data_IF_800647196282
#
_entry.id   IF_800647196282
#
_cell.length_a   1.000
_cell.length_b   1.000
_cell.length_c   1.000
_cell.angle_alpha   90.00
_cell.angle_beta   90.00
_cell.angle_gamma   90.00
#
_symmetry.space_group_name_H-M   'P 1'
#
loop_
_entity.id
_entity.type
_entity.pdbx_description
1 polymer ?
#
# COMPACT_ATOMS: atom_id res chain seq x y z
N UNK A 1 -17.77 15.81 8.82
CA UNK A 1 -17.56 14.73 9.38
C UNK A 1 -16.28 13.92 8.64
N UNK A 2 -15.47 13.25 9.06
CA UNK A 2 -14.37 12.98 8.59
C UNK A 2 -14.27 11.72 7.66
N UNK A 3 -15.25 10.99 7.64
CA UNK A 3 -16.09 10.13 6.67
C UNK A 3 -16.18 10.62 5.43
N UNK A 4 -16.52 11.81 5.38
CA UNK A 4 -17.49 11.98 4.17
C UNK A 4 -15.96 12.82 3.40
N UNK A 5 -15.48 13.52 4.65
CA UNK A 5 -13.79 14.26 3.35
C UNK A 5 -13.24 12.57 2.95
N UNK A 6 -13.18 11.75 3.91
CA UNK A 6 -12.46 10.77 3.29
C UNK A 6 -13.22 9.89 1.42
N UNK A 7 -14.03 9.13 1.99
CA UNK A 7 -14.90 9.27 1.14
C UNK A 7 -15.11 9.64 -0.63
N UNK A 8 -14.87 11.55 -0.17
CA UNK A 8 -14.95 12.06 -1.10
C UNK A 8 -13.08 12.26 -2.08
N UNK A 9 -12.46 11.40 -1.09
CA UNK A 9 -11.12 11.59 -1.28
C UNK A 9 -11.06 10.38 -2.12
N UNK A 10 -11.35 9.23 -1.45
CA UNK A 10 -11.24 8.08 -2.36
C UNK A 10 -12.02 7.38 -3.48
N UNK A 11 -12.97 8.40 -3.95
CA UNK A 11 -13.56 8.66 -5.36
C UNK A 11 -12.75 9.30 -6.03
N UNK A 12 -12.07 10.53 -5.76
CA UNK A 12 -11.36 11.81 -6.34
C UNK A 12 -9.98 10.87 -6.84
N UNK A 13 -9.29 9.97 -5.95
CA UNK A 13 -8.26 8.94 -6.31
C UNK A 13 -8.68 7.77 -7.35
N UNK A 14 -9.68 7.55 -7.45
CA UNK A 14 -9.92 6.68 -8.22
C UNK A 14 -9.61 5.22 -7.00
N UNK A 15 -9.75 4.84 -6.16
CA UNK A 15 -9.24 3.70 -5.35
C UNK A 15 -10.08 2.60 -4.95
N UNK A 16 -10.98 2.56 -6.07
CA UNK A 16 -12.16 1.71 -6.32
C UNK A 16 -12.52 1.51 -5.29
N UNK A 17 -12.47 2.34 -4.14
CA UNK A 17 -13.60 2.26 -3.20
C UNK A 17 -14.96 2.02 -3.15
N UNK A 18 -15.62 1.48 -4.25
CA UNK A 18 -16.78 1.20 -4.25
C UNK A 18 -17.14 -0.02 -2.75
N UNK A 19 -16.65 -0.33 -2.38
CA UNK A 19 -16.56 -1.30 -1.20
C UNK A 19 -15.15 -0.30 -0.52
N UNK A 20 -15.67 -0.39 1.21
CA UNK A 20 -14.83 -0.23 2.24
C UNK A 20 -13.69 -1.06 1.96
N UNK A 21 -12.04 -1.15 2.26
CA UNK A 21 -11.59 -1.79 2.01
C UNK A 21 -11.62 -2.81 3.43
N UNK A 22 -11.39 -3.80 2.72
CA UNK A 22 -11.41 -5.09 3.94
C UNK A 22 -9.68 -5.84 3.96
N UNK A 23 -9.11 -6.33 5.00
CA UNK A 23 -8.24 -7.05 5.85
C UNK A 23 -8.76 -8.69 5.64
N UNK A 24 -8.87 -9.37 5.01
CA UNK A 24 -9.00 -10.67 4.73
C UNK A 24 -10.79 -10.95 4.25
N UNK A 25 -11.51 -11.05 5.28
CA UNK A 25 -13.29 -11.09 4.95
C UNK A 25 -13.91 -9.95 5.81
N UNK A 26 -12.98 -9.06 6.66
CA UNK A 26 -13.91 -8.62 7.46
C UNK A 26 -13.56 -6.46 7.03
N UNK A 27 -14.65 -6.09 6.55
CA UNK A 27 -15.21 -4.49 6.60
C UNK A 27 -13.26 -4.01 7.44
N UNK A 28 -12.99 -3.30 6.89
CA UNK A 28 -11.89 -2.49 8.11
C UNK A 28 -12.22 -0.90 8.27
N UNK A 29 -12.33 -0.78 9.66
CA UNK A 29 -13.19 0.23 10.59
C UNK A 29 -12.06 1.27 10.24
N UNK A 30 -11.78 1.97 9.36
CA UNK A 30 -10.56 2.93 8.95
C UNK A 30 -10.55 4.24 9.73
N UNK A 31 -11.71 4.34 10.35
CA UNK A 31 -11.98 6.01 11.38
C UNK A 31 -10.95 5.29 12.73
N UNK A 32 -11.63 4.07 13.05
CA UNK A 32 -10.98 3.63 14.25
C UNK A 32 -9.39 3.30 13.80
N UNK A 33 -9.04 2.63 13.36
CA UNK A 33 -7.43 2.69 12.61
C UNK A 33 -7.49 4.04 12.65
N UNK A 34 -7.35 4.78 12.11
CA UNK A 34 -7.25 6.79 11.42
C UNK A 34 -6.39 6.90 13.65
N UNK A 35 -7.93 7.20 14.17
CA UNK A 35 -8.01 7.70 15.08
C UNK A 35 -6.83 6.80 16.65
N UNK A 36 -6.81 5.27 16.07
CA UNK A 36 -5.55 5.05 16.73
C UNK A 36 -4.28 5.27 16.49
N UNK A 37 -4.28 5.07 15.50
CA UNK A 37 -2.64 5.50 14.69
C UNK A 37 -2.16 6.82 14.90
N UNK A 38 -3.37 8.01 14.88
CA UNK A 38 -2.94 9.46 15.15
C UNK A 38 -2.78 9.82 17.10
N UNK A 39 -3.41 8.94 17.91
CA UNK A 39 -3.79 8.98 19.28
C UNK A 39 -1.99 8.66 19.45
N UNK A 40 -1.30 7.67 18.74
CA UNK A 40 -0.10 7.43 19.18
C UNK A 40 0.96 8.10 18.49
N UNK A 41 0.73 9.25 17.42
CA UNK A 41 1.42 9.96 16.86
C UNK A 41 2.21 9.68 15.39
N UNK A 42 0.78 9.02 14.84
CA UNK A 42 1.49 8.92 13.40
C UNK A 42 1.83 7.30 13.12
N UNK A 43 2.13 7.51 11.52
CA UNK A 43 2.81 5.92 11.09
C UNK A 43 4.06 5.78 11.83
N UNK A 44 4.81 6.65 12.05
CA UNK A 44 6.07 6.71 12.37
C UNK A 44 6.29 6.05 14.07
N UNK A 45 5.27 6.79 14.75
CA UNK A 45 5.07 6.35 16.15
C UNK A 45 4.76 4.59 16.03
N UNK A 46 3.88 4.67 15.60
CA UNK A 46 3.58 3.12 15.68
C UNK A 46 4.49 2.13 15.12
N UNK A 47 5.60 2.27 13.86
CA UNK A 47 6.09 1.60 13.85
C UNK A 47 7.47 1.28 14.77
N UNK A 48 7.54 2.80 15.29
CA UNK A 48 8.94 2.68 16.33
C UNK A 48 8.38 2.03 17.60
N UNK A 49 7.48 1.84 18.25
CA UNK A 49 6.75 1.41 19.38
C UNK A 49 5.88 -0.44 18.75
N UNK A 50 6.09 -0.44 17.49
CA UNK A 50 5.83 -1.76 17.07
C UNK A 50 4.05 -1.84 17.33
N UNK A 51 3.30 -1.12 17.33
CA UNK A 51 1.54 -0.98 17.96
C UNK A 51 0.88 -1.81 17.00
N UNK A 52 1.28 -2.26 15.62
CA UNK A 52 0.84 -2.66 14.57
C UNK A 52 -0.20 -3.88 14.80
N UNK A 53 0.77 -4.58 15.32
CA UNK A 53 -0.15 -5.98 16.29
C UNK A 53 -1.17 -5.57 16.91
N UNK A 54 -0.85 -4.75 18.05
CA UNK A 54 -1.86 -4.46 18.87
C UNK A 54 -3.10 -3.90 18.29
N UNK A 55 -3.09 -2.70 17.62
CA UNK A 55 -3.93 -2.11 16.33
C UNK A 55 -4.57 -3.47 15.43
N UNK A 56 -4.28 -4.28 14.95
CA UNK A 56 -4.63 -5.25 14.56
C UNK A 56 -5.84 -6.11 15.02
N UNK A 57 -4.85 -6.59 16.21
CA UNK A 57 -6.18 -7.08 17.62
C UNK A 57 -7.12 -6.36 17.91
N UNK A 58 -7.03 -5.23 18.35
CA UNK A 58 -8.22 -4.07 18.60
C UNK A 58 -9.37 -3.57 17.53
N UNK A 59 -8.47 -4.15 16.48
CA UNK A 59 -9.97 -3.47 15.27
C UNK A 59 -10.85 -4.91 15.25
N UNK A 60 -10.15 -6.16 15.94
CA UNK A 60 -10.56 -7.74 15.30
C UNK A 60 -10.41 -7.60 13.75
N UNK A 61 -9.13 -7.34 13.04
CA UNK A 61 -8.51 -7.63 11.81
C UNK A 61 -7.64 -9.08 12.32
N UNK A 62 -6.97 -9.18 12.90
CA UNK A 62 -6.09 -10.39 13.19
C UNK A 62 -4.88 -10.31 13.89
N UNK A 63 -4.51 -11.64 14.61
CA UNK A 63 -3.93 -11.47 15.63
C UNK A 63 -2.36 -11.42 15.47
N UNK A 64 -2.04 -12.25 14.50
CA UNK A 64 -1.50 -12.71 13.38
C UNK A 64 -0.56 -11.74 12.70
N UNK A 65 1.23 -11.86 12.93
CA UNK A 65 2.03 -10.91 12.06
C UNK A 65 1.70 -10.76 10.57
N UNK A 66 0.93 -11.37 9.87
CA UNK A 66 0.55 -11.04 8.67
C UNK A 66 -0.93 -10.37 8.40
N UNK A 67 -1.59 -10.59 9.55
CA UNK A 67 -2.69 -9.59 9.97
C UNK A 67 -2.18 -7.75 9.94
N UNK A 68 -1.35 -7.78 10.53
CA UNK A 68 -0.76 -6.71 11.13
C UNK A 68 0.28 -5.49 9.95
N UNK A 69 0.65 -6.68 9.48
CA UNK A 69 1.56 -6.29 8.04
C UNK A 69 0.47 -5.59 6.94
N UNK A 70 -0.77 -6.63 6.58
CA UNK A 70 -1.76 -6.32 5.69
C UNK A 70 -2.71 -5.05 6.37
N UNK A 71 -2.47 -5.03 7.49
CA UNK A 71 -3.33 -3.68 8.20
C UNK A 71 -2.76 -2.44 7.80
N UNK A 72 -0.84 -2.25 7.85
CA UNK A 72 -0.28 -1.34 7.81
C UNK A 72 -0.31 -0.84 6.47
N UNK A 73 -0.18 -2.27 5.64
CA UNK A 73 0.09 -1.46 4.29
C UNK A 73 -1.27 -0.85 3.55
N UNK A 74 -2.59 -1.59 4.08
CA UNK A 74 -3.88 -0.31 4.16
C UNK A 74 -4.01 0.88 3.95
N UNK A 75 -3.08 1.04 5.49
CA UNK A 75 -3.35 2.11 6.11
C UNK A 75 -2.57 3.25 5.15
N UNK A 76 -1.50 2.41 4.86
CA UNK A 76 -0.34 3.76 4.23
C UNK A 76 -0.61 4.06 2.58
N UNK A 77 -1.88 2.80 2.47
CA UNK A 77 -2.20 3.09 0.87
C UNK A 77 -3.32 4.06 1.05
N UNK A 78 -4.41 4.09 1.76
CA UNK A 78 -5.81 5.14 1.97
C UNK A 78 -5.74 6.10 2.75
N UNK A 79 -4.99 5.65 4.00
CA UNK A 79 -4.97 6.90 4.64
C UNK A 79 -4.01 7.57 5.05
N UNK A 80 -2.91 7.45 4.90
CA UNK A 80 -1.01 8.15 5.04
C UNK A 80 -1.64 9.22 3.82
N UNK A 81 -2.07 9.06 2.62
CA UNK A 81 -2.64 10.20 1.55
C UNK A 81 -3.21 10.99 2.16
N UNK A 82 -4.56 10.58 2.97
CA UNK A 82 -5.51 11.74 3.58
C UNK A 82 -4.83 12.28 4.78
N UNK A 83 -4.07 11.65 5.20
CA UNK A 83 -3.40 12.70 6.13
C UNK A 83 -2.64 13.71 5.99
N UNK A 84 -1.92 12.84 4.64
CA UNK A 84 -0.87 14.03 4.26
C UNK A 84 -1.81 15.57 3.95
N UNK A 85 -2.88 15.08 2.87
CA UNK A 85 -4.23 15.88 2.86
C UNK A 85 -4.50 16.87 3.60
N UNK A 86 -4.82 16.28 4.73
CA UNK A 86 -5.71 16.78 6.07
C UNK A 86 -5.02 17.83 6.55
N UNK A 87 -3.60 17.30 6.80
CA UNK A 87 -2.28 17.71 7.83
C UNK A 87 -1.61 19.23 6.63
N UNK A 88 -1.64 19.07 5.70
CA UNK A 88 -0.69 19.96 4.74
C UNK A 88 -0.91 20.79 4.00
N UNK A 89 -2.78 20.20 3.32
CA UNK A 89 -3.45 20.63 2.16
C UNK A 89 -3.30 21.09 1.01
N UNK A 90 -1.79 20.38 1.03
CA UNK A 90 -1.55 19.93 -0.49
C UNK A 90 -1.38 18.52 -1.21
N UNK A 91 -1.07 18.30 -2.20
CA UNK A 91 -1.38 16.92 -2.71
C UNK A 91 -0.51 16.09 -2.62
N UNK A 92 -0.93 15.08 -1.79
CA UNK A 92 0.38 14.11 -1.86
C UNK A 92 0.81 13.46 -3.12
N UNK A 93 1.81 13.10 -2.86
CA UNK A 93 2.63 12.72 -4.09
C UNK A 93 2.04 11.38 -4.90
N UNK A 94 1.70 11.53 -6.18
CA UNK A 94 0.81 10.43 -6.98
C UNK A 94 1.46 9.23 -6.51
N UNK A 95 2.87 8.74 -6.41
CA UNK A 95 3.77 7.98 -6.10
C UNK A 95 3.54 7.00 -4.77
N UNK A 96 1.98 6.84 -3.87
CA UNK A 96 1.77 6.36 -2.33
C UNK A 96 0.39 5.45 -2.47
N UNK A 97 -0.09 5.66 -4.34
CA UNK A 97 -1.48 5.58 -4.15
C UNK A 97 -1.34 4.14 -5.00
N UNK A 98 -0.11 3.34 -5.51
CA UNK A 98 -0.40 2.33 -6.58
C UNK A 98 -0.69 1.33 -5.47
N UNK A 99 -1.50 0.96 -5.39
CA UNK A 99 -2.24 -0.63 -5.11
C UNK A 99 -3.16 -1.19 -5.89
N UNK A 100 -2.66 -1.71 -7.14
CA UNK A 100 -3.22 -3.19 -7.75
C UNK A 100 -4.58 -2.46 -8.53
N UNK A 101 -4.17 -1.52 -9.36
CA UNK A 101 -4.85 -1.63 -10.68
C UNK A 101 -4.20 -3.09 -11.24
N UNK A 102 -4.92 -4.22 -11.02
CA UNK A 102 -5.25 -5.16 -12.18
C UNK A 102 -5.26 -5.18 -13.07
N UNK A 103 -4.51 -4.35 -14.46
CA UNK A 103 -4.03 -4.22 -15.53
C UNK A 103 -3.39 -5.52 -15.82
N UNK A 104 -4.32 -6.04 -16.36
CA UNK A 104 -3.37 -7.51 -17.57
C UNK A 104 -3.00 -6.87 -18.65
N UNK A 105 -1.39 -6.55 -18.29
CA UNK A 105 -0.08 -6.07 -19.12
C UNK A 105 -0.89 -7.01 -20.76
N UNK A 106 -1.38 -6.24 -21.71
CA UNK A 106 -1.64 -7.13 -23.50
C UNK A 106 0.17 -7.20 -23.68
N UNK A 107 0.37 -8.35 -23.25
CA UNK A 107 1.42 -8.85 -24.50
C UNK A 107 1.52 -8.29 -25.74
N UNK A 108 2.89 -7.43 -25.30
CA UNK A 108 3.35 -6.66 -26.52
C UNK A 108 4.71 -6.84 -26.19
N UNK A 109 5.64 -7.78 -27.28
CA UNK A 109 6.81 -7.99 -26.75
C UNK A 109 6.94 -7.32 -28.86
N UNK A 110 7.58 -6.56 -28.59
CA UNK A 110 8.75 -6.72 -30.25
C UNK A 110 10.04 -6.89 -29.58
N UNK A 111 11.14 -6.89 -30.66
CA UNK A 111 12.36 -8.21 -30.47
C UNK A 111 13.47 -7.48 -29.80
N UNK A 112 14.61 -8.38 -29.72
CA UNK A 112 15.77 -8.30 -29.17
C UNK A 112 16.80 -8.32 -30.07
N UNK A 113 17.55 -7.41 -30.16
CA UNK A 113 18.37 -7.12 -30.62
C UNK A 113 20.14 -8.12 -30.09
N UNK A 114 20.60 -8.56 -30.50
CA UNK A 114 21.98 -9.71 -30.93
C UNK A 114 22.78 -9.51 -29.82
N UNK A 115 23.34 -10.60 -29.44
CA UNK A 115 24.55 -10.11 -28.78
C UNK A 115 25.65 -11.05 -29.73
N UNK A 116 26.52 -10.19 -30.26
CA UNK A 116 26.99 -10.80 -31.35
C UNK A 116 28.50 -10.44 -30.62
N UNK A 117 29.56 -11.37 -29.68
CA UNK A 117 31.07 -11.42 -29.56
C UNK A 117 31.74 -12.45 -29.85
N UNK A 118 32.63 -12.32 -30.51
CA UNK A 118 33.38 -13.03 -31.10
C UNK A 118 34.51 -13.92 -30.12
N UNK A 119 34.36 -14.65 -29.42
CA UNK A 119 35.13 -15.71 -28.68
C UNK A 119 36.34 -16.40 -29.37
N UNK A 120 37.33 -16.68 -29.58
CA UNK A 120 38.12 -17.71 -30.07
C UNK A 120 39.51 -17.29 -29.35
N UNK A 121 39.90 -18.34 -28.48
CA UNK A 121 39.89 -19.91 -28.47
C UNK A 121 40.65 -20.58 -27.42
N UNK A 122 40.10 -21.91 -26.66
CA UNK A 122 40.94 -22.09 -25.62
C UNK A 122 41.82 -23.14 -26.40
N UNK A 123 43.56 -23.65 -25.76
CA UNK A 123 43.79 -24.50 -26.16
C UNK A 123 43.26 -25.57 -25.75
N UNK A 124 43.05 -26.57 -26.78
CA UNK A 124 42.88 -28.13 -25.85
C UNK A 124 43.86 -29.31 -26.65
N UNK A 125 44.79 -30.00 -26.10
CA UNK A 125 45.68 -30.96 -26.36
C UNK A 125 45.55 -31.92 -27.17
N UNK A 126 46.10 -32.50 -28.22
CA UNK A 126 46.58 -33.60 -28.51
C UNK A 126 47.75 -33.90 -28.07
#
# INVERSE_FOLDING_TARGET
MWVDRFLAFAEEKAMGMNNLPAVGRKPLDLFRLYVSVKEIGGLTQVNKNKKWRELSTNLNVGTSSSAASSLKKQYIQCLYAFECKIERGEDPPADFFNTDSKKNPPKAQPPSPGENSPNSEALASV
#
